data_IF_743766121040
#
_entry.id   IF_743766121040
#
_cell.length_a   1.000
_cell.length_b   1.000
_cell.length_c   1.000
_cell.angle_alpha   90.00
_cell.angle_beta   90.00
_cell.angle_gamma   90.00
#
_symmetry.space_group_name_H-M   'P 1'
#
loop_
_entity.id
_entity.type
_entity.pdbx_description
1 polymer ?
#
# COMPACT_ATOMS: atom_id res chain seq x y z
N UNK A 1 17.51 31.81 2.36
CA UNK A 1 16.58 31.30 1.83
C UNK A 1 16.25 30.37 3.51
N UNK A 2 15.28 30.03 3.85
CA UNK A 2 15.10 29.35 5.06
C UNK A 2 14.84 27.58 4.62
N UNK A 3 15.72 26.99 5.23
CA UNK A 3 15.14 25.07 5.57
C UNK A 3 14.50 25.54 7.07
N UNK A 4 12.70 25.62 6.25
CA UNK A 4 11.94 25.61 6.93
C UNK A 4 11.33 24.12 7.09
N UNK A 5 12.21 23.67 8.10
CA UNK A 5 11.51 22.18 8.01
C UNK A 5 12.00 21.49 9.23
N UNK A 6 11.38 21.30 9.93
CA UNK A 6 11.24 20.07 10.39
C UNK A 6 10.19 20.30 11.85
N UNK A 7 8.75 20.36 11.71
CA UNK A 7 7.70 20.07 12.37
C UNK A 7 6.93 19.10 12.01
N UNK A 8 6.32 18.26 12.87
CA UNK A 8 5.95 16.78 11.92
C UNK A 8 4.02 17.46 11.42
N UNK A 9 3.61 18.53 11.89
CA UNK A 9 2.75 19.67 11.32
C UNK A 9 3.18 20.42 9.68
N UNK A 10 4.40 20.85 9.71
CA UNK A 10 4.72 21.47 8.46
C UNK A 10 4.95 19.97 7.24
N UNK A 11 5.98 18.80 8.16
CA UNK A 11 5.82 18.08 6.82
C UNK A 11 4.85 17.53 6.43
N UNK A 12 3.65 17.43 7.44
CA UNK A 12 2.12 16.79 7.27
C UNK A 12 1.21 17.39 5.94
N UNK A 13 1.65 18.70 5.90
CA UNK A 13 1.28 19.68 4.82
C UNK A 13 1.80 20.00 3.70
N UNK A 14 2.99 20.26 3.73
CA UNK A 14 3.72 20.30 2.51
C UNK A 14 3.87 18.47 2.05
N UNK A 15 3.05 17.46 2.67
CA UNK A 15 3.12 16.44 1.72
C UNK A 15 1.94 16.00 1.44
N UNK A 16 0.86 16.89 2.13
CA UNK A 16 -0.44 16.22 1.84
C UNK A 16 -0.53 17.70 0.23
N UNK A 17 0.12 18.68 0.54
CA UNK A 17 0.48 19.76 -0.58
C UNK A 17 0.56 19.24 -2.17
N UNK A 18 1.81 18.51 -2.08
CA UNK A 18 2.32 17.54 -3.54
C UNK A 18 1.62 16.38 -3.80
N UNK A 19 1.34 15.58 -2.75
CA UNK A 19 0.89 14.48 -3.11
C UNK A 19 -0.71 13.89 -3.14
N UNK A 20 -1.41 15.26 -2.76
CA UNK A 20 -3.06 15.11 -2.52
C UNK A 20 -2.96 13.96 -0.85
N UNK A 21 -2.35 13.32 -0.51
CA UNK A 21 -2.35 12.55 0.50
C UNK A 21 -1.64 12.63 2.06
N UNK A 22 -2.31 12.74 2.54
CA UNK A 22 -1.66 12.42 4.26
C UNK A 22 -0.63 11.07 3.96
N UNK A 23 0.47 11.08 4.54
CA UNK A 23 1.80 10.62 4.87
C UNK A 23 1.36 9.40 5.28
N UNK A 24 0.34 8.90 5.87
CA UNK A 24 -0.37 7.34 6.47
C UNK A 24 -1.03 7.16 5.40
N UNK A 25 -1.53 8.08 4.32
CA UNK A 25 -2.17 7.10 3.32
C UNK A 25 -1.19 6.61 2.32
N UNK A 26 -0.30 7.38 1.95
CA UNK A 26 0.56 7.04 0.86
C UNK A 26 1.55 6.66 1.35
N UNK A 27 1.92 6.04 2.57
CA UNK A 27 2.28 4.90 2.87
C UNK A 27 1.47 3.65 2.52
N UNK A 28 0.40 3.69 3.52
CA UNK A 28 -0.41 2.49 2.94
C UNK A 28 -0.76 2.02 1.29
N UNK A 29 -1.06 3.00 0.66
CA UNK A 29 -0.91 2.59 -0.80
C UNK A 29 0.48 2.20 -1.33
N UNK A 30 1.40 2.06 -0.87
CA UNK A 30 3.29 1.69 -1.17
C UNK A 30 3.24 -0.13 -0.57
N UNK A 31 3.03 0.24 0.48
CA UNK A 31 2.70 -1.31 1.31
C UNK A 31 1.49 -2.14 -0.03
N UNK A 32 0.36 -1.58 0.19
CA UNK A 32 -0.54 -2.33 -0.50
C UNK A 32 -0.14 -2.65 -2.24
N UNK A 33 0.94 -1.78 -2.68
CA UNK A 33 1.36 -1.74 -4.86
C UNK A 33 2.56 -3.16 -4.22
N UNK A 34 3.39 -2.83 -2.74
CA UNK A 34 4.44 -3.46 -2.84
C UNK A 34 3.62 -5.27 -2.51
N UNK A 35 2.89 -5.36 -1.51
CA UNK A 35 2.35 -7.12 -1.49
C UNK A 35 1.42 -7.14 -3.34
N UNK A 36 1.28 -6.60 -3.65
CA UNK A 36 0.66 -6.64 -5.29
C UNK A 36 1.90 -7.71 -6.12
N UNK A 37 2.92 -6.72 -5.90
CA UNK A 37 4.25 -7.20 -6.78
C UNK A 37 4.72 -8.31 -6.45
N UNK A 38 5.02 -8.38 -5.08
CA UNK A 38 5.43 -9.73 -4.02
C UNK A 38 4.47 -11.10 -4.57
N UNK A 39 3.17 -11.04 -4.41
CA UNK A 39 1.98 -11.78 -4.99
C UNK A 39 2.37 -12.11 -6.58
N UNK A 40 2.23 -11.15 -7.60
CA UNK A 40 2.92 -11.67 -8.67
C UNK A 40 4.14 -11.77 -9.03
N UNK A 41 4.95 -11.44 -8.56
CA UNK A 41 6.28 -11.60 -8.97
C UNK A 41 7.21 -12.46 -8.61
N UNK A 42 7.22 -13.29 -7.32
CA UNK A 42 7.48 -13.53 -6.31
C UNK A 42 6.36 -14.81 -5.90
N UNK A 43 5.42 -14.96 -6.77
CA UNK A 43 4.61 -16.00 -5.90
C UNK A 43 4.22 -16.31 -4.95
N UNK A 44 4.35 -14.96 -4.25
CA UNK A 44 4.21 -15.23 -2.63
C UNK A 44 2.65 -15.27 -2.29
N UNK A 45 1.90 -16.47 -1.33
CA UNK A 45 0.34 -16.28 -0.84
C UNK A 45 0.36 -14.81 -0.27
N UNK A 46 -1.33 -14.67 -0.07
CA UNK A 46 -1.82 -13.64 0.30
C UNK A 46 -1.08 -13.10 2.00
N UNK A 47 -1.63 -13.72 2.93
CA UNK A 47 -0.82 -13.86 4.15
C UNK A 47 0.69 -13.66 4.11
N UNK A 48 1.30 -14.09 3.61
CA UNK A 48 3.01 -13.83 3.42
C UNK A 48 3.17 -12.86 2.96
N UNK A 49 2.71 -12.21 1.64
CA UNK A 49 2.69 -10.75 1.03
C UNK A 49 2.10 -9.93 2.35
N UNK A 50 0.88 -9.96 3.28
CA UNK A 50 -0.03 -9.21 4.26
C UNK A 50 1.07 -8.74 4.97
N UNK A 51 2.09 -10.03 5.69
CA UNK A 51 2.75 -9.98 6.97
C UNK A 51 4.20 -9.11 6.08
N UNK A 52 4.39 -9.61 5.16
CA UNK A 52 6.06 -8.92 4.79
C UNK A 52 5.77 -7.42 4.42
N UNK A 53 4.70 -6.88 4.17
CA UNK A 53 4.58 -5.24 3.76
C UNK A 53 4.14 -4.25 5.24
N UNK A 54 4.38 -5.40 6.62
CA UNK A 54 3.90 -5.16 7.74
C UNK A 54 2.03 -5.00 8.69
N UNK A 55 1.62 -5.67 7.42
CA UNK A 55 0.05 -5.82 8.13
C UNK A 55 0.70 -6.81 9.34
N UNK A 56 -0.30 -6.66 10.55
CA UNK A 56 -0.31 -6.95 11.75
C UNK A 56 -2.07 -8.37 11.32
N UNK A 57 -3.24 -8.14 10.37
CA UNK A 57 -4.21 -8.47 10.05
C UNK A 57 -3.98 -8.97 8.66
N UNK A 58 -4.44 -10.28 8.13
CA UNK A 58 -4.58 -10.39 7.16
C UNK A 58 -6.03 -10.21 6.57
N UNK A 59 -7.12 -9.75 7.45
CA UNK A 59 -8.42 -9.49 7.77
C UNK A 59 -8.00 -7.61 7.41
N UNK A 60 -7.69 -6.90 7.71
CA UNK A 60 -7.33 -5.77 7.69
C UNK A 60 -6.87 -5.61 6.41
N UNK A 61 -5.73 -6.21 5.90
CA UNK A 61 -5.28 -6.32 4.45
C UNK A 61 -6.08 -6.31 3.42
N UNK A 62 -7.08 -7.57 3.33
CA UNK A 62 -7.82 -7.82 2.46
C UNK A 62 -9.00 -6.81 2.42
N UNK A 63 -9.59 -6.02 3.55
CA UNK A 63 -10.50 -4.89 3.53
C UNK A 63 -9.63 -3.88 2.69
N UNK A 64 -8.73 -3.38 3.13
CA UNK A 64 -7.89 -2.26 2.51
C UNK A 64 -7.69 -2.28 1.28
N UNK A 65 -6.66 -3.69 1.00
CA UNK A 65 -6.64 -4.15 -0.49
C UNK A 65 -7.74 -3.55 -1.65
N UNK A 66 -8.88 -4.81 -1.34
CA UNK A 66 -10.21 -4.52 -1.90
C UNK A 66 -10.64 -2.66 -1.85
N UNK A 67 -10.24 -2.06 -1.18
CA UNK A 67 -10.63 -0.67 -1.50
C UNK A 67 -9.74 0.07 -2.48
N UNK A 68 -8.75 -0.32 -2.20
CA UNK A 68 -7.77 0.57 -3.21
C UNK A 68 -7.52 -0.07 -4.11
N UNK A 69 -7.91 -1.59 -4.96
CA UNK A 69 -8.19 -2.48 -6.50
C UNK A 69 -9.14 -3.15 -6.74
N UNK A 70 -10.31 -2.66 -6.08
CA UNK A 70 -11.39 -2.87 -6.60
C UNK A 70 -11.88 -4.41 -6.21
N UNK A 71 -11.10 -5.60 -5.83
CA UNK A 71 -11.54 -6.75 -5.17
C UNK A 71 -10.19 -7.38 -4.68
N UNK A 72 -10.51 -8.65 -4.39
CA UNK A 72 -9.74 -9.27 -2.87
C UNK A 72 -8.27 -9.74 -3.85
N UNK A 73 -7.86 -9.52 -2.68
CA UNK A 73 -5.95 -10.24 -3.10
C UNK A 73 -5.84 -11.34 -4.17
N UNK A 74 -6.69 -12.35 -3.52
CA UNK A 74 -6.45 -13.43 -4.08
C UNK A 74 -7.28 -13.88 -5.89
N UNK A 75 -8.53 -12.60 -5.50
CA UNK A 75 -8.97 -12.35 -7.05
C UNK A 75 -8.29 -12.13 -8.27
N UNK A 76 -7.72 -11.35 -7.34
CA UNK A 76 -6.59 -9.81 -8.30
C UNK A 76 -5.71 -10.72 -8.75
N UNK A 77 -4.78 -10.85 -8.00
CA UNK A 77 -3.43 -11.73 -8.37
C UNK A 77 -4.16 -13.16 -9.69
N UNK A 78 -5.19 -13.94 -9.41
CA UNK A 78 -5.39 -14.72 -10.48
C UNK A 78 -5.78 -14.42 -11.50
N UNK A 79 -6.37 -12.70 -11.41
CA UNK A 79 -6.95 -12.21 -12.82
C UNK A 79 -5.05 -12.30 -13.39
N UNK A 80 -4.30 -11.55 -12.61
CA UNK A 80 -3.38 -10.95 -13.46
C UNK A 80 -2.41 -11.58 -13.84
N UNK A 81 -2.37 -12.80 -13.18
CA UNK A 81 -1.06 -14.01 -13.88
C UNK A 81 -2.22 -14.89 -15.02
N UNK A 82 -3.58 -14.61 -15.16
CA UNK A 82 -4.32 -15.31 -16.12
C UNK A 82 -3.45 -14.22 -18.10
N UNK A 83 -3.99 -12.69 -17.40
CA UNK A 83 -3.58 -11.50 -18.54
C UNK A 83 -1.83 -11.67 -18.58
N UNK A 84 -1.01 -12.51 -18.35
CA UNK A 84 0.76 -12.08 -18.08
C UNK A 84 0.75 -13.67 -19.18
#
# INVERSE_FOLDING_TARGET
>A
MAHRLLSSSALYHLFKAVTAMSPLQYQKQLRLQEARRLMINEGLDVSSACYRVGYESPSQFSREYSRQFGCPPSKDVNRLRYIA
#
